data_IF_550458482439
#
_entry.id   IF_550458482439
#
_cell.length_a   1.000
_cell.length_b   1.000
_cell.length_c   1.000
_cell.angle_alpha   90.00
_cell.angle_beta   90.00
_cell.angle_gamma   90.00
#
_symmetry.space_group_name_H-M   'P 1'
#
loop_
_entity.id
_entity.type
_entity.pdbx_description
1 polymer ?
#
# COMPACT_ATOMS: atom_id res chain seq x y z
N UNK A 1 -5.93 -20.27 -9.44
CA UNK A 1 -5.71 -21.22 -7.54
C UNK A 1 -4.48 -20.22 -7.26
N UNK A 2 -5.12 -19.42 -6.17
CA UNK A 2 -3.97 -19.16 -5.23
C UNK A 2 -3.07 -19.47 -4.29
N UNK A 3 -1.87 -19.74 -4.30
CA UNK A 3 -0.91 -20.09 -3.40
C UNK A 3 -0.59 -19.03 -2.61
N UNK A 4 -1.40 -19.01 -1.27
CA UNK A 4 -0.66 -18.55 -0.08
C UNK A 4 0.86 -19.26 0.82
N UNK A 5 1.79 -18.86 0.34
CA UNK A 5 2.84 -19.25 0.64
C UNK A 5 2.78 -19.63 2.50
N UNK A 6 3.17 -20.16 2.70
CA UNK A 6 3.42 -21.14 4.73
C UNK A 6 4.56 -19.99 5.09
N UNK A 7 3.82 -18.86 5.97
CA UNK A 7 5.20 -17.95 6.46
C UNK A 7 5.62 -18.61 7.79
N UNK A 8 7.09 -18.67 7.99
CA UNK A 8 7.25 -18.60 9.60
C UNK A 8 7.98 -17.75 9.81
N UNK A 9 7.65 -17.17 10.95
CA UNK A 9 8.37 -16.16 11.51
C UNK A 9 8.83 -16.52 13.08
N UNK A 10 9.48 -15.39 13.61
CA UNK A 10 10.13 -15.49 15.22
C UNK A 10 9.28 -14.41 15.49
N UNK A 11 8.43 -14.80 16.43
CA UNK A 11 7.86 -13.75 17.66
C UNK A 11 8.23 -12.43 17.83
N UNK A 12 8.66 -11.95 17.12
CA UNK A 12 9.26 -10.79 17.97
C UNK A 12 8.54 -9.57 17.29
N UNK A 13 6.66 -9.44 17.38
CA UNK A 13 5.70 -8.69 16.65
C UNK A 13 4.99 -7.99 18.11
N UNK A 14 6.05 -7.27 19.24
CA UNK A 14 5.47 -6.64 19.97
C UNK A 14 5.18 -5.52 20.12
N UNK A 15 5.22 -5.00 19.35
CA UNK A 15 4.36 -3.72 19.12
C UNK A 15 2.97 -4.09 18.56
N UNK A 16 1.82 -3.55 18.94
CA UNK A 16 0.28 -3.38 18.59
C UNK A 16 0.93 -2.08 17.61
N UNK A 17 0.44 -2.66 16.18
CA UNK A 17 0.08 -1.37 15.04
C UNK A 17 -1.84 -1.38 14.86
N UNK A 18 -1.68 -0.25 15.21
CA UNK A 18 -2.99 0.29 15.21
C UNK A 18 -3.71 0.19 13.65
N UNK A 19 -2.90 0.40 12.76
CA UNK A 19 -2.88 0.72 11.29
C UNK A 19 -3.50 -0.75 11.10
N UNK A 20 -3.07 -2.05 11.27
CA UNK A 20 -3.55 -3.87 11.00
C UNK A 20 -5.28 -3.58 10.70
N UNK A 21 -5.78 -2.70 11.96
CA UNK A 21 -7.67 -3.30 11.88
C UNK A 21 -8.11 -1.93 10.97
N UNK A 22 -7.69 -1.38 9.54
CA UNK A 22 -7.25 -0.40 8.86
C UNK A 22 -7.44 -0.79 7.27
N UNK A 23 -6.55 -1.74 7.23
CA UNK A 23 -6.00 -2.20 6.50
C UNK A 23 -7.10 -3.53 5.79
N UNK A 24 -7.12 -3.60 4.38
CA UNK A 24 -7.75 -4.50 3.64
C UNK A 24 -7.05 -5.34 2.96
N UNK A 25 -6.15 -5.72 3.35
CA UNK A 25 -5.06 -6.71 2.62
C UNK A 25 -4.21 -6.96 3.88
N UNK A 26 -4.58 -7.45 4.35
CA UNK A 26 -3.92 -7.87 6.26
C UNK A 26 -2.43 -8.61 5.68
N UNK A 27 -2.47 -9.62 4.65
CA UNK A 27 -1.33 -10.53 4.58
C UNK A 27 -0.11 -9.77 3.79
N UNK A 28 -0.52 -8.64 2.83
CA UNK A 28 0.80 -7.69 2.90
C UNK A 28 1.20 -6.84 3.55
N UNK A 29 0.26 -6.35 4.80
CA UNK A 29 0.51 -5.66 5.84
C UNK A 29 1.33 -6.14 6.99
N UNK A 30 1.42 -7.47 7.10
CA UNK A 30 1.76 -8.54 7.93
C UNK A 30 3.32 -9.08 7.61
N UNK A 31 3.01 -9.37 6.04
CA UNK A 31 4.48 -9.66 5.37
C UNK A 31 5.49 -8.24 5.22
N UNK A 32 5.11 -7.44 5.29
CA UNK A 32 5.76 -5.94 5.51
C UNK A 32 6.64 -5.81 7.05
N UNK A 33 5.78 -5.55 7.86
CA UNK A 33 6.76 -5.99 8.94
C UNK A 33 7.22 -6.99 9.43
N UNK A 34 7.23 -8.17 9.23
CA UNK A 34 7.88 -9.17 9.55
C UNK A 34 9.34 -9.38 8.78
N UNK A 35 9.25 -8.49 7.17
CA UNK A 35 10.39 -8.08 6.38
C UNK A 35 11.13 -6.91 6.94
N UNK A 36 10.62 -5.99 7.48
CA UNK A 36 10.89 -5.43 8.53
C UNK A 36 12.36 -5.66 9.70
N UNK A 37 11.95 -7.14 10.33
CA UNK A 37 12.69 -7.62 11.27
C UNK A 37 14.08 -8.32 10.80
N UNK A 38 14.02 -8.71 9.60
CA UNK A 38 14.89 -9.62 8.84
C UNK A 38 14.95 -9.98 7.55
N UNK A 39 15.67 -10.60 6.97
CA UNK A 39 16.11 -11.39 5.43
C UNK A 39 14.72 -12.48 5.59
N UNK A 40 14.29 -12.83 4.58
CA UNK A 40 13.42 -14.46 3.99
C UNK A 40 14.15 -14.89 4.20
N UNK A 41 14.25 -16.50 4.15
CA UNK A 41 14.57 -17.18 3.72
C UNK A 41 14.02 -18.60 2.72
N UNK A 42 14.50 -18.90 1.83
CA UNK A 42 13.32 -20.16 1.19
C UNK A 42 13.33 -21.53 2.36
N UNK A 43 12.70 -22.40 2.13
CA UNK A 43 12.56 -23.51 3.28
C UNK A 43 12.30 -24.72 2.38
N UNK A 44 12.91 -25.16 1.10
CA UNK A 44 12.56 -26.60 0.39
C UNK A 44 11.94 -27.54 1.54
N UNK A 45 11.98 -28.05 2.42
CA UNK A 45 12.06 -29.18 2.97
C UNK A 45 10.67 -28.64 3.85
N UNK A 46 9.54 -27.75 3.69
CA UNK A 46 8.29 -27.29 4.16
C UNK A 46 7.40 -27.60 2.84
N UNK A 47 7.07 -28.73 3.16
CA UNK A 47 6.23 -29.55 2.07
C UNK A 47 5.07 -28.46 1.90
N UNK A 48 4.24 -28.06 0.87
CA UNK A 48 3.11 -26.97 0.53
C UNK A 48 2.32 -27.40 1.00
N UNK A 49 1.20 -26.59 2.47
CA UNK A 49 0.32 -26.68 3.04
C UNK A 49 -0.76 -26.91 1.74
N UNK A 50 -2.03 -27.51 2.01
CA UNK A 50 -3.35 -27.27 1.02
C UNK A 50 -4.04 -25.81 1.13
N UNK A 51 -3.87 -24.84 0.08
CA UNK A 51 -4.97 -23.78 0.56
C UNK A 51 -6.32 -24.37 0.79
N UNK A 52 -7.23 -23.66 2.09
CA UNK A 52 -7.86 -23.65 2.29
C UNK A 52 -8.84 -23.21 1.57
N UNK A 53 -9.73 -23.74 0.30
CA UNK A 53 -10.83 -23.46 -0.79
C UNK A 53 -11.71 -23.15 0.66
N UNK A 54 -11.96 -21.91 1.16
CA UNK A 54 -13.98 -22.09 1.68
C UNK A 54 -14.68 -20.78 1.23
N UNK A 55 -15.80 -20.93 1.30
CA UNK A 55 -16.77 -19.92 0.37
C UNK A 55 -16.84 -19.06 0.83
N UNK A 56 -15.75 -18.19 1.94
CA UNK A 56 -15.54 -16.64 2.49
C UNK A 56 -14.44 -16.17 1.84
N UNK A 57 -13.59 -16.99 0.51
CA UNK A 57 -12.86 -16.58 -0.02
C UNK A 57 -13.12 -15.02 -0.45
N UNK A 58 -12.78 -13.67 0.66
CA UNK A 58 -12.65 -12.33 0.41
C UNK A 58 -12.25 -11.87 -0.62
N UNK A 59 -11.24 -12.20 -0.89
CA UNK A 59 -10.04 -11.87 -2.26
C UNK A 59 -10.94 -12.15 -3.86
N UNK A 60 -10.65 -13.32 -3.87
CA UNK A 60 -11.03 -14.36 -5.21
C UNK A 60 -12.54 -13.83 -5.64
N UNK A 61 -13.11 -13.16 -5.03
CA UNK A 61 -14.53 -12.83 -5.58
C UNK A 61 -14.75 -11.25 -5.85
N UNK A 62 -13.74 -10.76 -5.51
CA UNK A 62 -13.36 -9.02 -5.27
C UNK A 62 -13.77 -8.80 -7.29
N UNK A 63 -14.02 -7.29 -7.43
CA UNK A 63 -14.02 -7.22 -8.97
C UNK A 63 -12.87 -6.53 -8.44
N UNK A 64 -12.47 -6.60 -10.29
CA UNK A 64 -11.35 -5.94 -10.19
C UNK A 64 -11.04 -4.63 -9.79
N UNK A 65 -12.18 -3.75 -9.76
CA UNK A 65 -12.18 -2.57 -9.18
C UNK A 65 -12.16 -2.34 -7.87
N UNK A 66 -12.76 -3.32 -6.69
CA UNK A 66 -12.38 -3.46 -5.69
C UNK A 66 -11.27 -4.33 -5.07
N UNK A 67 -10.86 -4.76 -5.97
CA UNK A 67 -9.26 -5.39 -5.43
C UNK A 67 -7.99 -4.12 -6.17
N UNK A 68 -7.97 -3.52 -6.57
CA UNK A 68 -7.45 -2.08 -6.76
C UNK A 68 -7.68 -0.81 -5.55
N UNK A 69 -9.44 -0.69 -5.40
CA UNK A 69 -9.45 0.12 -3.93
C UNK A 69 -9.09 -0.44 -3.19
N UNK A 70 -8.72 -1.89 -2.79
CA UNK A 70 -8.69 -2.50 -1.50
C UNK A 70 -6.85 -2.44 -1.67
N UNK A 71 -6.02 -2.29 -2.65
CA UNK A 71 -4.98 -1.63 -2.68
C UNK A 71 -4.39 -0.54 -2.20
N UNK A 72 -5.24 0.29 -2.99
CA UNK A 72 -4.82 1.84 -2.44
C UNK A 72 -5.04 2.00 -1.13
N UNK A 73 -6.13 1.70 -0.33
CA UNK A 73 -6.15 1.53 0.84
C UNK A 73 -5.14 1.15 1.69
N UNK A 74 -4.51 -0.37 1.35
CA UNK A 74 -3.46 -1.46 1.77
C UNK A 74 -2.49 -0.24 1.74
N UNK A 75 -2.03 0.84 0.71
CA UNK A 75 -0.84 1.34 0.23
C UNK A 75 -0.58 2.86 1.51
N UNK A 76 -1.45 2.81 1.59
CA UNK A 76 -1.96 3.86 2.64
C UNK A 76 -1.81 3.65 3.73
N UNK A 77 -2.67 2.68 4.35
CA UNK A 77 -2.39 2.52 6.00
C UNK A 77 -0.55 1.99 5.79
N UNK A 78 -0.06 1.25 4.87
CA UNK A 78 1.06 0.69 4.70
C UNK A 78 2.32 2.18 5.25
N UNK A 79 2.12 3.12 4.17
CA UNK A 79 2.86 4.82 4.80
C UNK A 79 2.21 5.22 5.99
N UNK A 80 1.10 5.21 6.51
CA UNK A 80 1.01 5.70 7.73
C UNK A 80 1.88 4.60 8.61
N UNK A 81 1.42 3.50 8.91
CA UNK A 81 2.33 3.22 9.59
C UNK A 81 3.69 2.93 9.61
N UNK A 82 4.78 2.82 8.26
CA UNK A 82 6.05 2.94 8.64
C UNK A 82 6.24 4.93 9.14
N UNK A 83 5.38 5.33 8.68
CA UNK A 83 5.60 7.11 9.00
C UNK A 83 5.24 7.09 10.74
N UNK A 84 4.91 6.53 11.16
CA UNK A 84 4.65 6.49 12.74
C UNK A 84 5.85 6.09 13.45
N UNK A 85 6.37 5.18 12.88
CA UNK A 85 7.50 4.17 13.59
C UNK A 85 8.88 5.10 12.89
N UNK A 86 8.77 6.04 12.36
CA UNK A 86 10.27 6.95 12.17
C UNK A 86 10.71 6.07 10.97
N UNK A 87 9.96 5.33 10.34
CA UNK A 87 11.04 4.44 8.88
C UNK A 87 10.45 5.22 7.39
N UNK A 88 11.09 6.41 7.48
CA UNK A 88 11.01 7.06 6.37
C UNK A 88 10.93 6.98 4.93
N UNK A 89 11.99 5.98 5.13
CA UNK A 89 12.48 5.11 3.72
C UNK A 89 10.91 4.37 2.66
N UNK A 90 10.67 3.00 4.00
CA UNK A 90 9.95 2.62 3.73
C UNK A 90 8.45 3.30 3.29
N UNK A 91 7.97 4.26 4.63
CA UNK A 91 6.94 5.05 4.15
C UNK A 91 6.63 5.77 2.44
N UNK A 92 8.12 6.34 2.34
CA UNK A 92 8.05 7.18 1.08
C UNK A 92 7.83 5.88 -0.30
N UNK A 93 8.58 4.39 -0.08
CA UNK A 93 8.28 3.51 -0.65
C UNK A 93 6.39 3.18 -0.82
N UNK A 94 5.84 2.94 -0.09
CA UNK A 94 4.44 3.06 -0.23
C UNK A 94 3.60 4.00 -0.40
N UNK A 95 4.17 5.32 0.01
CA UNK A 95 3.63 6.67 -0.56
C UNK A 95 3.60 6.69 -2.20
N UNK A 96 4.77 6.12 -2.87
CA UNK A 96 5.05 5.95 -4.32
C UNK A 96 4.26 4.90 -4.77
N UNK A 97 3.73 3.76 -4.31
CA UNK A 97 3.19 2.52 -4.70
C UNK A 97 1.41 3.27 -4.32
N UNK A 98 0.75 4.02 -3.09
CA UNK A 98 -0.59 4.52 -3.59
C UNK A 98 -0.60 5.68 -4.36
N UNK A 99 0.67 6.72 -4.57
CA UNK A 99 0.23 7.97 -5.45
C UNK A 99 -0.22 7.28 -7.38
N UNK A 100 0.71 6.20 -7.77
CA UNK A 100 0.88 5.62 -8.78
C UNK A 100 -0.57 4.86 -8.92
N UNK A 101 -1.18 4.18 -7.81
CA UNK A 101 -2.26 3.72 -7.92
C UNK A 101 -3.62 4.61 -7.90
N UNK A 102 -3.64 5.77 -7.31
CA UNK A 102 -4.35 6.75 -7.38
C UNK A 102 -4.27 7.78 -8.48
N UNK A 103 -3.21 7.92 -9.39
CA UNK A 103 -2.93 8.86 -10.50
C UNK A 103 -3.14 7.92 -11.53
N UNK A 104 -3.39 6.06 -11.57
CA UNK A 104 -3.93 5.83 -13.01
C UNK A 104 -5.40 6.00 -12.97
N UNK A 105 -6.14 6.08 -11.76
CA UNK A 105 -7.36 5.81 -11.23
C UNK A 105 -8.07 7.27 -11.92
N UNK A 106 -7.24 8.57 -11.16
CA UNK A 106 -7.34 9.92 -11.34
C UNK A 106 -8.47 9.73 -12.78
N UNK A 107 -9.08 10.42 -13.46
CA UNK A 107 -9.35 11.51 -14.61
C UNK A 107 -8.72 12.30 -15.25
N UNK A 108 -8.53 11.88 -16.14
CA UNK A 108 -7.55 12.69 -17.45
C UNK A 108 -7.35 14.15 -17.27
N UNK A 109 -8.77 14.62 -16.48
CA UNK A 109 -9.32 16.12 -16.57
C UNK A 109 -8.53 16.52 -15.31
N UNK A 110 -8.87 15.95 -14.44
CA UNK A 110 -8.20 16.27 -13.11
C UNK A 110 -6.29 16.53 -13.08
N UNK A 111 -6.45 15.79 -13.77
CA UNK A 111 -4.76 15.39 -13.91
C UNK A 111 -4.01 16.92 -14.64
N UNK A 112 -5.00 17.01 -15.89
CA UNK A 112 -4.41 17.82 -16.75
C UNK A 112 -4.79 19.84 -16.18
N UNK A 113 -6.03 19.78 -15.32
CA UNK A 113 -6.20 20.59 -14.38
C UNK A 113 -4.79 20.97 -13.14
N UNK A 114 -4.46 20.36 -12.21
CA UNK A 114 -3.43 19.93 -11.83
C UNK A 114 -1.72 20.50 -12.26
N UNK A 115 -1.94 19.61 -13.70
CA UNK A 115 -0.93 20.34 -14.50
C UNK A 115 -1.15 21.49 -14.64
N UNK A 116 -1.96 22.32 -15.18
CA UNK A 116 -2.14 23.19 -15.61
C UNK A 116 -1.86 24.51 -14.61
N UNK A 117 -2.47 24.17 -13.44
CA UNK A 117 -2.02 24.75 -11.82
C UNK A 117 -0.50 24.57 -11.55
N UNK A 118 -0.17 23.36 -11.58
CA UNK A 118 1.57 24.10 -11.11
C UNK A 118 2.24 24.43 -11.98
N UNK A 119 2.14 24.74 -13.22
CA UNK A 119 2.99 25.06 -14.61
C UNK A 119 2.69 26.39 -14.53
N UNK A 120 1.48 27.01 -14.35
CA UNK A 120 1.11 28.99 -14.26
C UNK A 120 1.34 29.14 -12.28
N UNK A 121 2.00 29.82 -12.54
CA UNK A 121 2.46 30.62 -11.19
C UNK A 121 1.59 31.49 -11.00
N UNK A 122 0.04 31.19 -10.30
CA UNK A 122 -0.97 31.77 -10.19
C UNK A 122 -0.29 33.19 -9.04
N UNK A 123 0.86 33.25 -8.53
CA UNK A 123 1.28 34.04 -7.53
C UNK A 123 2.30 34.86 -8.02
N UNK A 124 2.76 34.94 -9.49
CA UNK A 124 3.69 35.84 -10.07
C UNK A 124 2.89 37.01 -10.75
N UNK A 125 1.44 36.70 -11.24
CA UNK A 125 0.68 36.99 -12.22
C UNK A 125 -0.14 38.57 -11.45
N UNK A 126 -0.27 38.83 -10.05
CA UNK A 126 -1.14 39.35 -9.21
C UNK A 126 0.07 40.57 -8.47
N UNK A 127 1.37 40.28 -9.11
CA UNK A 127 2.47 41.60 -8.72
C UNK A 127 2.82 42.39 -9.92
N UNK A 128 2.40 41.73 -11.07
CA UNK A 128 2.87 43.06 -12.50
C UNK A 128 1.66 43.62 -12.55
N UNK A 129 0.73 43.91 -11.95
CA UNK A 129 -0.05 44.72 -12.60
C UNK A 129 -0.49 45.59 -11.52
N UNK A 130 0.65 46.02 -10.40
CA UNK A 130 0.79 47.33 -9.18
C UNK A 130 2.26 47.74 -9.84
N UNK A 131 2.09 48.21 -10.67
CA UNK A 131 3.08 49.44 -10.59
C UNK A 131 3.05 50.23 -11.78
#
# INVERSE_FOLDING_TARGET
MDFNPILVYRNLINNYAPERNMVKNGDNFFISIIGHYGKSKYHPEIKPACYRVHSGGVWSKLSDKDKRDSKINTWFWMYRYYTRIGEEKYAMHFWFKYLANVVTRAPSSVLLKELLIRWLPLKKLLFLTTK
#
